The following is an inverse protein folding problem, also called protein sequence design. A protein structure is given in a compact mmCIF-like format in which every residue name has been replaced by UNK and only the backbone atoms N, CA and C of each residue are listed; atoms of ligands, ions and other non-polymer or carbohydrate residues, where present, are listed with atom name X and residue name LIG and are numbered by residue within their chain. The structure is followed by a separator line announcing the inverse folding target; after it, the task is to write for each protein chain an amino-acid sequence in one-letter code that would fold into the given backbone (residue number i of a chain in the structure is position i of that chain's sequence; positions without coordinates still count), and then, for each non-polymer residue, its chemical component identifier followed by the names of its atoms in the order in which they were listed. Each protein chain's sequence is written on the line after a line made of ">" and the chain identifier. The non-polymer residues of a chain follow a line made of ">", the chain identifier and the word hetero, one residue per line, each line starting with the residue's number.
data_IF_155032667114
#
_entry.id   IF_155032667114
#
_cell.length_a   1.000
_cell.length_b   1.000
_cell.length_c   1.000
_cell.angle_alpha   90.00
_cell.angle_beta   90.00
_cell.angle_gamma   90.00
#
_symmetry.space_group_name_H-M   'P 1'
#
loop_
_entity.id
_entity.type
_entity.pdbx_description
1 polymer ?
#
# COMPACT_ATOMS: atom_id res chain seq x y z
N UNK A 1 -4.03 16.51 25.93
CA UNK A 1 -4.86 16.33 24.07
C UNK A 1 -5.04 15.11 23.47
N UNK A 2 -5.94 14.74 23.92
CA UNK A 2 -6.43 12.96 23.56
C UNK A 2 -6.32 13.35 21.74
N UNK A 3 -5.19 12.59 21.14
CA UNK A 3 -4.82 12.21 19.82
C UNK A 3 -6.23 11.44 19.29
N UNK A 4 -7.70 11.78 18.92
CA UNK A 4 -8.65 11.16 18.75
C UNK A 4 -8.14 10.02 17.65
N UNK A 5 -8.12 8.83 18.13
CA UNK A 5 -7.02 8.04 16.99
C UNK A 5 -8.27 7.84 15.55
N UNK A 6 -7.33 8.35 14.69
CA UNK A 6 -7.33 8.29 13.17
C UNK A 6 -7.44 7.46 12.66
N UNK A 7 -8.22 6.35 13.10
CA UNK A 7 -8.70 4.98 13.92
C UNK A 7 -9.55 4.27 12.52
N UNK A 8 -8.57 3.52 11.76
CA UNK A 8 -9.02 2.45 10.72
C UNK A 8 -9.14 2.64 9.36
N UNK A 9 -8.09 3.22 9.24
CA UNK A 9 -7.79 3.67 7.54
C UNK A 9 -7.03 2.30 7.32
N UNK A 10 -7.10 2.04 5.88
CA UNK A 10 -7.05 0.87 5.47
C UNK A 10 -6.31 1.31 4.09
N UNK A 11 -4.98 0.45 3.05
CA UNK A 11 -5.14 0.30 2.11
C UNK A 11 -5.73 -0.75 1.73
N UNK A 12 -6.34 -0.44 0.66
CA UNK A 12 -7.39 -1.94 0.35
C UNK A 12 -7.44 -1.73 -1.06
N UNK A 13 -7.32 -3.06 -1.99
CA UNK A 13 -6.87 -3.03 -3.25
C UNK A 13 -7.34 -3.96 -4.08
N UNK A 14 -7.40 -4.25 -5.36
CA UNK A 14 -7.95 -5.29 -6.03
C UNK A 14 -7.18 -4.80 -7.34
N UNK A 15 -6.20 -6.20 -7.89
CA UNK A 15 -5.15 -6.30 -8.88
C UNK A 15 -5.67 -7.45 -9.43
N UNK A 16 -5.06 -7.04 -10.85
CA UNK A 16 -5.34 -8.16 -11.71
C UNK A 16 -4.11 -8.41 -12.78
N UNK A 17 -4.13 -9.33 -13.30
CA UNK A 17 -2.82 -9.66 -13.73
C UNK A 17 -3.45 -9.41 -15.63
N UNK A 18 -2.99 -9.10 -16.35
CA UNK A 18 -4.02 -9.11 -17.89
C UNK A 18 -2.96 -9.32 -18.66
N UNK A 19 -3.04 -10.38 -19.84
CA UNK A 19 -2.28 -10.36 -20.80
C UNK A 19 -2.96 -10.00 -21.98
N UNK A 20 -2.10 -9.66 -23.17
CA UNK A 20 -2.70 -8.95 -24.35
C UNK A 20 -1.70 -9.63 -25.30
N UNK A 21 -2.31 -10.00 -26.54
CA UNK A 21 -2.07 -10.83 -27.75
C UNK A 21 -1.04 -10.06 -28.39
N UNK A 22 -1.35 -8.45 -28.41
CA UNK A 22 0.06 -7.79 -29.23
C UNK A 22 0.70 -7.11 -27.94
N UNK A 23 1.78 -6.87 -28.40
CA UNK A 23 2.60 -5.33 -27.96
C UNK A 23 1.98 -3.90 -27.24
N UNK A 24 1.49 -4.23 -25.79
CA UNK A 24 0.52 -2.70 -25.69
C UNK A 24 1.64 -1.79 -24.38
N UNK A 25 2.41 -3.05 -23.63
CA UNK A 25 3.04 -1.98 -22.52
C UNK A 25 4.62 -1.55 -22.91
N UNK A 26 4.77 -0.49 -22.69
CA UNK A 26 5.98 0.15 -22.29
C UNK A 26 6.44 -0.84 -20.92
N UNK A 27 7.71 -1.89 -21.22
CA UNK A 27 8.02 -2.88 -19.99
C UNK A 27 9.23 -1.88 -19.12
N UNK A 28 9.81 -0.82 -19.69
CA UNK A 28 10.71 0.35 -19.28
C UNK A 28 9.99 1.17 -18.16
N UNK A 29 8.90 1.36 -18.34
CA UNK A 29 7.83 2.45 -17.43
C UNK A 29 6.53 1.38 -16.73
N UNK A 30 6.39 2.00 -15.27
CA UNK A 30 5.47 1.54 -14.34
C UNK A 30 4.76 3.03 -14.08
N UNK A 31 3.58 3.17 -14.18
CA UNK A 31 2.77 3.90 -13.67
C UNK A 31 2.51 3.59 -12.15
N UNK A 32 2.76 4.43 -11.32
CA UNK A 32 2.96 4.40 -10.03
C UNK A 32 2.02 5.47 -9.48
N UNK A 33 0.38 5.13 -8.68
CA UNK A 33 -0.56 5.94 -8.53
C UNK A 33 -1.07 7.38 -9.34
N UNK A 34 -1.64 6.47 -10.52
CA UNK A 34 -2.40 7.15 -11.35
C UNK A 34 -3.49 7.90 -10.65
N UNK A 35 -3.63 8.92 -10.25
CA UNK A 35 -4.64 9.43 -9.69
C UNK A 35 -5.90 10.43 -10.39
N UNK A 36 -5.93 10.08 -11.73
CA UNK A 36 -6.68 10.67 -12.61
C UNK A 36 -8.08 9.41 -12.95
N UNK A 37 -8.75 9.35 -11.90
CA UNK A 37 -9.86 9.05 -10.91
C UNK A 37 -10.74 9.64 -10.02
N UNK A 38 -12.52 8.77 -9.86
CA UNK A 38 -13.20 9.32 -8.83
C UNK A 38 -12.34 9.11 -7.53
N UNK A 39 -12.19 10.16 -6.83
CA UNK A 39 -11.50 10.10 -5.39
C UNK A 39 -12.84 9.82 -4.42
N UNK A 40 -13.80 9.63 -4.84
CA UNK A 40 -14.89 9.99 -3.61
C UNK A 40 -14.43 10.54 -2.10
N UNK A 41 -13.98 11.27 -2.15
CA UNK A 41 -13.61 12.24 -0.90
C UNK A 41 -12.73 11.31 -0.35
N UNK A 42 -11.90 10.20 -0.63
CA UNK A 42 -11.11 9.43 -0.27
C UNK A 42 -9.21 9.58 -0.69
N UNK A 43 -8.38 8.69 -0.47
CA UNK A 43 -7.60 8.51 -1.93
C UNK A 43 -7.58 7.36 -2.30
N UNK A 44 -7.91 7.31 -3.47
CA UNK A 44 -7.57 6.58 -5.08
C UNK A 44 -6.99 6.40 -5.94
N UNK A 45 -6.21 5.66 -6.04
CA UNK A 45 -5.29 5.62 -7.34
C UNK A 45 -5.19 4.26 -8.29
N UNK A 46 -4.50 4.18 -9.23
CA UNK A 46 -4.18 2.83 -10.09
C UNK A 46 -2.93 2.58 -9.59
N UNK A 47 -2.03 1.63 -10.02
CA UNK A 47 -1.47 1.18 -10.54
C UNK A 47 -1.21 0.28 -11.78
N UNK A 48 -0.04 0.27 -12.43
CA UNK A 48 0.08 0.20 -13.65
C UNK A 48 1.54 -0.53 -14.13
N UNK A 49 1.82 -2.22 -13.83
CA UNK A 49 2.90 -2.52 -13.08
C UNK A 49 3.44 -3.71 -14.48
N UNK A 50 4.23 -3.21 -15.62
CA UNK A 50 4.89 -4.17 -16.63
C UNK A 50 5.68 -5.15 -16.20
N UNK A 51 5.04 -6.31 -16.49
CA UNK A 51 5.66 -7.39 -16.86
C UNK A 51 6.57 -7.83 -17.82
N UNK A 52 5.60 -7.25 -18.85
CA UNK A 52 6.34 -7.57 -20.20
C UNK A 52 5.90 -6.37 -20.76
N UNK A 53 5.98 -6.44 -22.71
CA UNK A 53 5.31 -5.65 -23.45
C UNK A 53 3.78 -6.22 -23.42
N UNK A 54 3.54 -7.16 -22.79
CA UNK A 54 2.43 -8.15 -23.50
C UNK A 54 1.60 -8.08 -21.97
N UNK A 55 1.90 -8.18 -20.54
CA UNK A 55 1.70 -8.73 -19.79
C UNK A 55 1.55 -7.31 -18.75
N UNK A 56 0.77 -6.88 -17.76
CA UNK A 56 0.81 -5.99 -16.35
C UNK A 56 -0.02 -6.44 -15.42
N UNK A 57 0.12 -5.84 -14.26
CA UNK A 57 -0.46 -6.09 -12.91
C UNK A 57 -1.23 -4.56 -13.11
N UNK A 58 -2.53 -4.60 -13.57
CA UNK A 58 -3.38 -3.51 -13.17
C UNK A 58 -4.41 -3.69 -11.99
N UNK A 59 -3.81 -2.42 -10.65
CA UNK A 59 -4.31 -2.27 -9.64
C UNK A 59 -5.21 -1.25 -9.00
N UNK A 60 -6.52 -0.94 -8.62
CA UNK A 60 -6.76 0.04 -8.00
C UNK A 60 -6.92 -0.21 -6.61
N UNK A 61 -6.13 0.98 -6.01
CA UNK A 61 -5.71 1.19 -4.44
C UNK A 61 -6.70 2.07 -3.98
N UNK A 62 -6.84 1.73 -2.49
CA UNK A 62 -7.89 2.91 -1.93
C UNK A 62 -6.87 3.18 -0.66
N UNK A 63 -6.90 4.81 0.22
CA UNK A 63 -6.32 4.73 1.65
C UNK A 63 -7.65 5.15 2.05
N UNK A 64 -8.66 4.96 2.27
CA UNK A 64 -10.00 4.58 3.05
C UNK A 64 -10.46 3.58 4.43
N UNK A 65 -11.49 3.86 4.97
CA UNK A 65 -11.83 3.34 5.94
C UNK A 65 -12.49 1.94 5.14
N UNK A 66 -12.65 0.82 5.62
CA UNK A 66 -13.11 -0.24 5.19
C UNK A 66 -14.27 -0.30 4.72
N UNK A 67 -15.57 0.07 5.72
CA UNK A 67 -16.68 -0.03 5.67
C UNK A 67 -17.43 1.66 4.27
N UNK A 68 -16.33 1.89 3.10
CA UNK A 68 -16.45 2.62 2.41
C UNK A 68 -17.18 2.28 1.28
N UNK A 69 -18.50 2.92 0.69
CA UNK A 69 -19.05 1.98 -0.65
C UNK A 69 -17.39 1.70 -1.82
N UNK A 70 -16.57 2.11 -1.59
CA UNK A 70 -15.49 1.95 -2.61
C UNK A 70 -14.99 0.42 -3.23
N UNK A 71 -15.51 -0.58 -1.94
CA UNK A 71 -15.14 -1.90 -1.89
C UNK A 71 -15.83 -2.24 -3.05
N UNK A 72 -17.47 -2.00 -2.90
CA UNK A 72 -18.40 -2.73 -3.90
C UNK A 72 -17.97 -2.91 -5.37
N UNK A 73 -17.63 -2.09 -6.01
CA UNK A 73 -16.93 -1.65 -7.02
C UNK A 73 -15.40 -1.65 -7.80
N UNK A 74 -14.86 -2.81 -7.36
CA UNK A 74 -13.34 -2.68 -7.60
C UNK A 74 -12.74 -3.57 -9.51
N UNK A 75 -14.00 -4.38 -9.51
CA UNK A 75 -14.12 -5.33 -10.57
C UNK A 75 -14.59 -3.95 -12.09
N UNK A 76 -15.90 -3.31 -11.34
CA UNK A 76 -15.87 -2.57 -12.53
C UNK A 76 -14.92 -0.98 -12.45
N UNK A 77 -14.40 -0.53 -11.58
CA UNK A 77 -13.05 0.18 -11.68
C UNK A 77 -12.16 -0.21 -12.42
N UNK A 78 -11.96 -1.56 -11.90
CA UNK A 78 -10.41 -1.83 -13.07
C UNK A 78 -11.12 -1.77 -14.68
N UNK A 79 -12.35 -2.62 -14.90
CA UNK A 79 -12.36 -2.40 -16.09
C UNK A 79 -12.67 -1.35 -16.65
N UNK A 80 -13.40 0.04 -15.93
CA UNK A 80 -13.40 1.33 -16.38
C UNK A 80 -12.10 1.82 -16.80
N UNK A 81 -11.04 1.50 -15.74
CA UNK A 81 -9.57 1.75 -16.07
C UNK A 81 -9.18 1.47 -17.38
N UNK A 82 -9.05 0.29 -17.48
CA UNK A 82 -8.25 -0.99 -18.62
C UNK A 82 -9.26 0.07 -20.30
N UNK A 83 -10.15 -0.45 -20.13
CA UNK A 83 -11.23 -0.04 -21.23
C UNK A 83 -11.11 1.47 -21.65
N UNK A 84 -11.08 2.56 -20.85
CA UNK A 84 -11.31 4.24 -20.93
C UNK A 84 -10.13 4.83 -20.79
N UNK A 85 -9.06 4.67 -19.97
CA UNK A 85 -8.12 5.34 -19.82
C UNK A 85 -7.05 4.29 -20.16
N UNK A 86 -6.86 3.50 -20.25
CA UNK A 86 -5.93 2.70 -21.22
C UNK A 86 -6.24 2.52 -22.60
N UNK A 87 -7.09 2.52 -22.73
CA UNK A 87 -8.05 2.06 -24.19
C UNK A 87 -8.17 0.61 -24.82
N UNK A 88 -7.84 -0.31 -23.66
CA UNK A 88 -7.06 -1.44 -23.99
C UNK A 88 -8.82 -2.42 -23.93
N UNK A 89 -9.16 -2.83 -25.49
CA UNK A 89 -10.12 -3.34 -25.41
C UNK A 89 -10.30 -5.15 -25.82
N UNK A 90 -8.98 -5.57 -25.58
CA UNK A 90 -8.25 -7.22 -25.74
C UNK A 90 -7.97 -7.54 -24.74
N UNK A 91 -8.27 -8.37 -23.77
CA UNK A 91 -7.01 -8.76 -22.89
C UNK A 91 -7.73 -10.15 -21.97
N UNK A 92 -6.95 -10.67 -21.52
CA UNK A 92 -7.48 -11.94 -20.61
C UNK A 92 -6.62 -11.91 -19.59
N UNK A 93 -7.54 -11.89 -18.46
CA UNK A 93 -7.38 -11.84 -17.11
C UNK A 93 -6.67 -13.19 -16.11
N UNK A 94 -4.98 -13.58 -15.89
CA UNK A 94 -4.83 -14.36 -15.47
C UNK A 94 -4.42 -14.80 -14.44
N UNK A 95 -4.86 -13.89 -13.84
CA UNK A 95 -4.52 -13.90 -12.16
C UNK A 95 -5.55 -12.55 -11.25
N UNK A 96 -5.88 -12.67 -10.50
CA UNK A 96 -6.86 -11.66 -9.47
C UNK A 96 -6.55 -11.92 -8.00
N UNK A 97 -6.27 -10.85 -7.26
CA UNK A 97 -5.91 -10.41 -5.66
C UNK A 97 -7.10 -9.75 -5.49
N UNK A 98 -7.06 -9.67 -4.01
CA UNK A 98 -7.73 -9.02 -3.04
C UNK A 98 -6.96 -8.79 -1.45
N UNK A 99 -6.79 -7.58 -1.60
CA UNK A 99 -5.73 -7.03 -0.16
C UNK A 99 -6.12 -6.09 0.59
N UNK A 100 -6.03 -6.23 2.03
CA UNK A 100 -6.07 -5.12 2.69
C UNK A 100 -4.77 -4.78 3.64
N UNK A 101 -3.96 -3.87 3.91
CA UNK A 101 -3.01 -3.88 4.78
C UNK A 101 -3.69 -2.54 6.04
N UNK A 102 -3.58 -2.79 6.82
CA UNK A 102 -3.97 -1.94 7.59
C UNK A 102 -2.65 -0.76 7.92
N UNK A 103 -3.75 0.85 8.16
CA UNK A 103 -2.12 1.84 8.29
C UNK A 103 -2.79 2.14 9.68
N UNK A 104 -2.81 1.08 10.64
CA UNK A 104 -2.50 1.34 12.11
C UNK A 104 -1.97 0.28 12.49
N UNK A 105 -1.55 0.59 13.68
CA UNK A 105 -0.51 -0.45 14.54
C UNK A 105 -1.82 -1.80 15.20
N UNK A 106 -1.41 -3.25 15.40
CA UNK A 106 -2.43 -4.24 15.05
C UNK A 106 -1.90 -3.61 16.76
N UNK A 107 -3.19 -4.19 17.47
CA UNK A 107 -3.01 -4.65 18.93
C UNK A 107 -3.05 -6.41 19.29
N UNK A 108 -1.88 -6.29 19.90
CA UNK A 108 -1.34 -7.47 19.63
C UNK A 108 -1.63 -8.31 21.28
N UNK A 109 -2.54 -9.54 21.38
CA UNK A 109 -2.45 -10.59 22.62
C UNK A 109 -0.66 -11.02 23.02
N UNK A 110 -0.09 -10.48 23.71
CA UNK A 110 1.00 -11.01 24.35
C UNK A 110 0.80 -12.15 24.56
N UNK A 111 1.29 -13.18 23.63
CA UNK A 111 1.72 -15.03 24.30
C UNK A 111 3.03 -14.90 24.42
N UNK A 112 3.70 -15.60 25.53
CA UNK A 112 4.90 -15.67 25.90
C UNK A 112 5.58 -16.74 24.70
N UNK A 113 4.52 -17.61 23.92
CA UNK A 113 5.31 -18.38 23.07
C UNK A 113 5.28 -18.16 21.56
N UNK A 114 4.77 -16.97 21.52
CA UNK A 114 4.57 -16.68 20.44
C UNK A 114 4.93 -14.88 19.66
N UNK A 115 5.42 -14.88 18.69
CA UNK A 115 6.14 -14.19 17.75
C UNK A 115 4.86 -13.73 16.92
N UNK A 116 5.29 -12.37 16.75
CA UNK A 116 3.92 -12.05 15.35
C UNK A 116 5.04 -11.13 14.19
N UNK A 117 5.25 -11.94 12.97
CA UNK A 117 5.81 -11.69 12.23
C UNK A 117 5.29 -10.59 11.07
N UNK A 118 5.96 -9.87 10.39
CA UNK A 118 5.52 -9.31 9.03
C UNK A 118 4.73 -7.76 9.77
N UNK A 119 3.57 -7.99 8.27
CA UNK A 119 2.41 -7.08 8.98
C UNK A 119 1.56 -7.53 9.72
N UNK A 120 1.63 -8.87 10.30
CA UNK A 120 0.64 -9.12 11.56
C UNK A 120 1.71 -9.04 12.52
N UNK A 121 2.86 -8.53 12.93
CA UNK A 121 4.27 -7.68 13.69
C UNK A 121 3.67 -6.56 13.88
N UNK A 122 3.04 -5.97 12.55
CA UNK A 122 3.64 -4.45 13.32
C UNK A 122 4.79 -3.65 12.60
N UNK A 123 4.77 -4.52 11.10
CA UNK A 123 5.90 -4.04 10.52
C UNK A 123 5.96 -3.47 9.29
N UNK A 124 4.66 -2.77 9.02
CA UNK A 124 4.41 -1.62 7.63
C UNK A 124 4.34 -0.57 8.40
N UNK A 125 4.99 0.47 7.54
CA UNK A 125 4.68 1.52 7.58
C UNK A 125 3.49 2.07 7.44
N UNK A 126 2.57 3.04 8.30
CA UNK A 126 1.60 3.24 8.23
C UNK A 126 1.28 4.69 7.73
N UNK A 127 2.05 5.40 6.49
CA UNK A 127 2.40 6.66 5.79
C UNK A 127 2.34 5.82 4.46
N UNK A 128 3.01 4.73 3.90
CA UNK A 128 3.08 3.86 3.09
C UNK A 128 2.55 2.81 2.39
N UNK A 129 2.12 1.85 3.35
CA UNK A 129 1.98 0.34 3.17
C UNK A 129 3.39 -0.47 3.05
N UNK A 130 4.29 -0.07 3.18
CA UNK A 130 5.24 -0.84 2.96
C UNK A 130 5.78 -1.38 3.93
N UNK A 131 6.23 -2.60 4.00
CA UNK A 131 6.57 -3.55 4.44
C UNK A 131 8.25 -4.26 4.91
N UNK A 132 8.37 -4.40 3.35
CA UNK A 132 9.45 -5.33 3.07
C UNK A 132 11.03 -5.09 3.98
N UNK A 133 11.20 -3.47 4.18
CA UNK A 133 12.63 -3.48 5.05
C UNK A 133 12.49 -3.44 6.09
N UNK A 134 11.53 -3.07 6.76
CA UNK A 134 11.29 -3.46 8.25
C UNK A 134 10.93 -4.91 8.36
N UNK A 135 10.51 -5.77 7.31
CA UNK A 135 10.72 -7.53 7.27
C UNK A 135 12.09 -7.73 7.55
N UNK A 136 13.06 -7.19 6.75
CA UNK A 136 14.15 -7.31 6.45
C UNK A 136 15.04 -7.61 8.03
N UNK A 137 14.74 -5.85 8.30
CA UNK A 137 15.05 -5.91 9.80
C UNK A 137 14.79 -6.62 11.15
N UNK A 138 13.77 -7.21 10.84
CA UNK A 138 13.06 -7.55 11.84
C UNK A 138 13.50 -9.22 11.91
N UNK A 139 13.59 -9.41 10.71
CA UNK A 139 14.14 -11.19 10.37
C UNK A 139 15.55 -11.27 11.09
N UNK A 140 16.39 -10.32 10.63
CA UNK A 140 17.76 -9.98 11.39
C UNK A 140 17.75 -10.41 12.86
N UNK A 141 16.98 -9.11 13.31
CA UNK A 141 16.67 -9.22 15.04
C UNK A 141 16.27 -11.02 15.53
N UNK A 142 15.18 -11.33 14.62
CA UNK A 142 14.48 -12.61 15.55
C UNK A 142 16.01 -13.58 15.08
N UNK A 143 17.02 -13.43 14.02
CA UNK A 143 17.72 -14.53 13.65
C UNK A 143 18.97 -14.69 15.03
N UNK A 144 19.13 -13.10 15.06
CA UNK A 144 20.61 -12.95 16.33
C UNK A 144 19.94 -13.57 17.82
N UNK A 145 18.65 -13.79 17.80
CA UNK A 145 17.85 -13.43 19.14
C UNK A 145 17.38 -15.18 19.02
N UNK A 146 17.37 -15.66 18.29
CA UNK A 146 16.69 -16.87 18.31
C UNK A 146 16.33 -17.54 19.52
N UNK A 147 17.81 -18.04 20.43
CA UNK A 147 17.42 -18.84 21.15
C UNK A 147 17.00 -18.51 22.83
N UNK A 148 16.11 -16.67 22.78
CA UNK A 148 15.68 -16.34 23.57
C UNK A 148 14.37 -15.41 23.73
N UNK A 149 14.14 -15.45 21.94
CA UNK A 149 13.51 -14.49 21.42
C UNK A 149 12.17 -14.09 21.79
N UNK A 150 11.43 -15.48 22.42
CA UNK A 150 10.08 -14.96 23.44
C UNK A 150 10.71 -14.39 24.86
N UNK A 151 11.71 -13.79 25.25
CA UNK A 151 12.13 -13.08 26.80
C UNK A 151 12.48 -12.19 25.99
N UNK A 152 13.14 -12.17 25.15
CA UNK A 152 13.61 -10.40 24.05
C UNK A 152 12.45 -9.46 24.31
N UNK A 153 13.20 -8.14 24.15
CA UNK A 153 12.11 -7.63 23.51
C UNK A 153 11.30 -7.21 22.30
N UNK A 154 10.37 -7.30 21.98
CA UNK A 154 9.82 -7.54 20.58
C UNK A 154 10.69 -6.23 19.65
N UNK A 155 10.93 -6.55 18.36
CA UNK A 155 11.59 -5.71 17.88
C UNK A 155 10.34 -4.50 17.07
N UNK A 156 11.07 -3.35 17.42
CA UNK A 156 9.96 -1.98 16.82
C UNK A 156 10.45 -1.03 15.86
N UNK A 157 9.70 -0.75 15.29
CA UNK A 157 9.96 0.69 14.06
C UNK A 157 10.68 1.59 15.54
N UNK A 158 11.39 2.51 14.72
CA UNK A 158 12.29 3.24 15.09
C UNK A 158 11.06 4.50 15.71
N UNK A 159 10.76 5.36 16.29
CA UNK A 159 10.09 5.79 17.26
C UNK A 159 9.66 7.68 16.49
N UNK A 160 10.70 8.02 15.40
CA UNK A 160 10.77 8.57 14.64
C UNK A 160 10.16 8.76 13.65
N UNK A 161 9.90 7.48 12.80
CA UNK A 161 9.43 6.64 11.51
C UNK A 161 7.55 7.20 11.89
N UNK A 162 7.47 6.39 13.69
CA UNK A 162 6.22 6.02 14.26
C UNK A 162 5.44 7.94 14.00
N UNK A 163 6.21 8.85 14.45
CA UNK A 163 5.59 9.99 14.52
C UNK A 163 5.33 10.30 13.35
N UNK A 164 6.60 10.41 12.35
CA UNK A 164 6.03 11.13 10.68
C UNK A 164 5.11 9.98 9.97
N UNK A 165 5.14 8.64 10.15
CA UNK A 165 3.45 8.18 9.78
C UNK A 165 2.01 8.68 10.42
N UNK A 166 2.06 9.14 11.79
CA UNK A 166 1.17 9.47 12.62
C UNK A 166 0.61 11.01 11.94
N UNK A 167 1.94 11.61 11.80
CA UNK A 167 1.57 12.86 11.37
C UNK A 167 0.91 13.41 9.65
N UNK A 168 1.28 11.89 9.09
CA UNK A 168 0.84 11.95 7.50
C UNK A 168 -0.40 11.00 7.62
N UNK A 169 -1.03 9.90 8.10
CA UNK A 169 -2.17 9.38 8.20
C UNK A 169 -3.52 10.54 9.20
N UNK A 170 -2.63 11.68 9.87
CA UNK A 170 -3.78 12.75 10.24
C UNK A 170 -4.21 13.68 9.02
N UNK A 171 -3.24 13.99 8.14
CA UNK A 171 -3.22 14.38 6.96
C UNK A 171 -4.16 14.16 6.01
N UNK A 172 -4.03 12.68 6.02
CA UNK A 172 -4.83 12.06 5.02
C UNK A 172 -6.17 11.59 5.63
N UNK A 173 -6.26 11.80 6.82
CA UNK A 173 -7.82 11.29 7.58
C UNK A 173 -8.43 12.69 7.13
N UNK A 174 -7.87 13.84 7.53
CA UNK A 174 -8.35 15.33 7.14
C UNK A 174 -8.56 16.33 6.27
N UNK A 175 -7.68 15.61 5.25
CA UNK A 175 -7.79 16.54 4.03
C UNK A 175 -7.10 15.40 3.20
N UNK A 176 -8.09 14.50 2.52
CA UNK A 176 -7.76 13.46 1.44
C UNK A 176 -7.46 14.02 -0.44
N UNK A 177 -8.29 14.90 -0.08
CA UNK A 177 -8.62 15.94 -1.28
C UNK A 177 -6.89 16.76 -1.39
N UNK A 178 -6.21 17.19 -0.79
CA UNK A 178 -4.78 16.91 -1.20
C UNK A 178 -3.76 16.35 -1.10
N UNK A 179 -4.06 15.20 -0.66
CA UNK A 179 -2.75 13.94 -0.94
C UNK A 179 -2.51 13.68 -2.50
N UNK A 180 -2.97 13.78 -3.88
CA UNK A 180 -2.45 13.71 -4.71
C UNK A 180 -1.55 14.54 -4.88
N UNK A 181 -1.97 15.67 -4.58
CA UNK A 181 -0.92 16.61 -4.66
C UNK A 181 0.49 16.79 -3.89
N UNK A 182 0.37 16.12 -2.99
CA UNK A 182 1.14 15.50 -1.74
C UNK A 182 2.49 14.50 -2.12
N UNK A 183 1.80 13.20 -2.45
CA UNK A 183 2.14 12.03 -3.45
C UNK A 183 3.24 12.97 -4.58
N UNK A 184 2.51 13.63 -5.59
CA UNK A 184 3.39 13.97 -7.12
C UNK A 184 4.56 15.21 -6.87
N UNK A 185 4.31 15.76 -5.23
CA UNK A 185 5.56 16.33 -4.91
C UNK A 185 6.18 15.49 -3.93
N UNK A 186 6.19 14.74 -3.19
CA UNK A 186 7.18 13.85 -3.15
C UNK A 186 7.94 13.32 -4.33
N UNK A 187 6.91 12.85 -4.93
CA UNK A 187 8.31 11.91 -6.42
C UNK A 187 8.92 12.83 -7.46
N UNK A 188 8.40 13.92 -7.06
CA UNK A 188 9.37 15.26 -7.55
C UNK A 188 10.55 15.51 -6.83
N UNK A 189 11.02 14.90 -5.74
CA UNK A 189 11.39 15.48 -5.09
C UNK A 189 13.36 15.36 -5.86
N UNK A 190 14.40 14.56 -5.12
CA UNK A 190 15.68 14.29 -5.51
C UNK A 190 15.46 13.11 -5.76
N UNK A 191 15.94 12.41 -6.58
CA UNK A 191 15.55 10.73 -6.76
C UNK A 191 16.41 10.30 -5.41
N UNK A 192 17.52 10.36 -4.91
CA UNK A 192 18.27 10.16 -3.46
C UNK A 192 17.12 10.12 -2.34
N UNK A 193 16.63 11.04 -2.22
CA UNK A 193 15.18 11.35 -1.22
C UNK A 193 14.23 10.39 -1.14
N UNK A 194 13.53 10.40 -2.68
CA UNK A 194 12.90 9.35 -2.77
C UNK A 194 13.35 7.97 -2.89
N UNK A 195 13.97 7.37 -2.66
CA UNK A 195 14.53 6.43 -2.88
C UNK A 195 14.86 6.32 -0.93
N UNK A 196 14.75 7.00 -0.50
CA UNK A 196 15.01 6.63 1.24
C UNK A 196 14.13 7.11 2.12
N UNK A 197 13.41 7.56 1.04
CA UNK A 197 11.76 8.14 2.03
C UNK A 197 10.91 6.41 2.58
#
# INVERSE_FOLDING_TARGET
>A
MCIRDSSNLWQHFQGVEIETEKDFFDDQIMNLMDFDCDQKKSVHFFYTLPYSKKSALIETTWLSKMEDDSEKDYDKQITDYIENTLKLKKYKINYKEVGAIPLFYPKFKNDKNTINIGTAGGMTRLSTGYTFLNIQEQAEYITQNIDKITQTRAFNIKSKYKFLDNVFLKVLAEKPEIMPNIFFKMFKSKSKTVINF
#
